data_IF_553815735595
#
_entry.id   IF_553815735595
#
_cell.length_a   1.000
_cell.length_b   1.000
_cell.length_c   1.000
_cell.angle_alpha   90.00
_cell.angle_beta   90.00
_cell.angle_gamma   90.00
#
_symmetry.space_group_name_H-M   'P 1'
#
loop_
_entity.id
_entity.type
_entity.pdbx_description
1 polymer ?
#
# COMPACT_ATOMS: atom_id res chain seq x y z
N UNK A 1 -9.09 -27.55 -34.19
CA UNK A 1 -9.64 -27.02 -33.19
C UNK A 1 -9.74 -28.43 -32.16
N UNK A 2 -9.23 -29.32 -31.36
CA UNK A 2 -9.39 -30.56 -30.16
C UNK A 2 -8.78 -29.70 -29.02
N UNK A 3 -9.88 -29.77 -28.02
CA UNK A 3 -8.54 -29.26 -26.66
C UNK A 3 -8.01 -30.93 -26.45
N UNK A 4 -6.86 -30.28 -26.23
CA UNK A 4 -6.04 -31.53 -25.45
C UNK A 4 -5.82 -31.41 -23.61
N UNK A 5 -6.78 -32.43 -23.16
CA UNK A 5 -6.76 -32.73 -22.21
C UNK A 5 -5.61 -32.84 -21.35
N UNK A 6 -5.30 -32.39 -20.61
CA UNK A 6 -3.91 -32.22 -19.82
C UNK A 6 -4.40 -32.13 -18.22
N UNK A 7 -5.71 -32.76 -17.99
CA UNK A 7 -5.73 -32.65 -16.30
C UNK A 7 -4.86 -33.37 -15.49
N UNK A 8 -3.60 -32.65 -15.30
CA UNK A 8 -2.62 -32.36 -14.56
C UNK A 8 -3.05 -32.96 -12.84
N UNK A 9 -3.39 -34.19 -12.48
CA UNK A 9 -4.41 -35.35 -11.72
C UNK A 9 -3.30 -34.37 -10.58
N UNK A 10 -4.27 -33.48 -9.15
CA UNK A 10 -3.87 -33.20 -8.18
C UNK A 10 -3.98 -34.30 -7.32
N UNK A 11 -2.42 -35.17 -7.66
CA UNK A 11 -2.49 -36.17 -6.79
C UNK A 11 -2.22 -36.25 -5.21
N UNK A 12 -3.24 -36.31 -4.47
CA UNK A 12 -3.65 -36.32 -3.09
C UNK A 12 -2.31 -36.76 -1.99
N UNK A 13 -1.54 -36.43 -1.70
CA UNK A 13 -0.56 -36.69 -0.87
C UNK A 13 -0.74 -38.16 -0.29
N UNK A 14 -2.15 -38.36 0.03
CA UNK A 14 -2.45 -39.79 0.24
C UNK A 14 -1.59 -40.77 -0.36
N UNK A 15 -2.19 -40.80 -1.87
CA UNK A 15 -1.95 -41.85 -3.13
C UNK A 15 -0.33 -42.75 -2.90
N UNK A 16 0.28 -41.22 -2.84
CA UNK A 16 2.13 -41.32 -2.44
C UNK A 16 2.28 -42.20 -1.49
N UNK A 17 1.88 -42.29 -0.72
CA UNK A 17 2.35 -43.06 0.60
C UNK A 17 1.80 -44.60 0.49
N UNK A 18 0.84 -44.88 -0.63
CA UNK A 18 0.57 -46.41 -0.42
C UNK A 18 1.15 -47.27 -1.74
N UNK A 19 2.11 -46.61 -2.45
CA UNK A 19 3.07 -47.10 -3.50
C UNK A 19 4.32 -47.72 -2.89
N UNK A 20 4.56 -47.41 -1.99
CA UNK A 20 6.25 -47.40 -1.08
C UNK A 20 5.91 -48.87 -0.89
N UNK A 21 5.30 -49.45 -0.56
CA UNK A 21 5.16 -50.99 0.09
C UNK A 21 5.39 -51.96 -0.04
N UNK A 22 6.03 -52.20 -1.81
CA UNK A 22 5.69 -53.24 -2.59
C UNK A 22 7.22 -53.61 -3.55
N UNK A 23 8.50 -52.89 -3.08
CA UNK A 23 9.39 -53.75 -3.63
C UNK A 23 10.28 -54.90 -2.27
N UNK A 24 10.85 -56.00 -3.27
CA UNK A 24 11.44 -56.78 -2.54
C UNK A 24 12.72 -55.77 -2.39
N UNK A 25 13.45 -56.05 -1.11
CA UNK A 25 14.56 -55.68 -1.06
C UNK A 25 16.09 -57.21 -1.40
N UNK A 26 16.55 -56.56 -2.46
CA UNK A 26 17.65 -57.47 -2.21
C UNK A 26 18.78 -56.02 -2.87
N UNK A 27 20.08 -56.52 -2.09
CA UNK A 27 21.40 -55.68 -2.48
C UNK A 27 21.74 -54.37 -1.56
N UNK A 28 21.86 -54.38 -0.33
CA UNK A 28 23.02 -53.84 0.71
C UNK A 28 23.30 -52.00 0.26
N UNK A 29 22.79 -51.15 0.22
CA UNK A 29 22.88 -49.87 0.23
C UNK A 29 22.42 -50.35 1.67
N UNK A 30 23.60 -49.44 2.26
CA UNK A 30 23.54 -49.67 3.69
C UNK A 30 22.64 -48.83 4.66
N UNK A 31 22.34 -49.54 5.51
CA UNK A 31 21.05 -48.20 6.35
C UNK A 31 21.15 -46.90 6.51
N UNK A 32 22.89 -46.59 6.64
CA UNK A 32 22.80 -44.73 6.28
C UNK A 32 22.53 -44.19 5.47
N UNK A 33 22.24 -44.90 4.22
CA UNK A 33 21.87 -44.11 3.07
C UNK A 33 20.05 -43.74 3.14
N UNK A 34 19.89 -44.75 3.59
CA UNK A 34 17.79 -44.61 3.59
C UNK A 34 17.87 -43.75 4.64
N UNK A 35 18.78 -43.89 5.95
CA UNK A 35 18.36 -42.48 6.75
C UNK A 35 18.52 -41.28 6.58
N UNK A 36 19.85 -41.36 5.62
CA UNK A 36 20.34 -39.79 4.97
C UNK A 36 18.83 -39.07 4.21
N UNK A 37 18.38 -40.28 3.41
CA UNK A 37 17.45 -39.99 2.37
C UNK A 37 16.35 -39.25 2.85
N UNK A 38 15.76 -40.26 4.30
CA UNK A 38 14.59 -39.85 5.26
C UNK A 38 14.89 -38.36 5.64
N UNK A 39 16.10 -38.49 6.22
CA UNK A 39 16.34 -37.27 6.97
C UNK A 39 16.23 -35.71 5.94
N UNK A 40 16.52 -36.12 5.07
CA UNK A 40 16.46 -35.39 3.79
C UNK A 40 15.24 -34.75 3.04
N UNK A 41 14.46 -35.76 2.95
CA UNK A 41 12.89 -35.90 2.74
C UNK A 41 12.33 -34.40 3.94
N UNK A 42 12.58 -35.17 5.19
CA UNK A 42 12.27 -34.25 6.48
C UNK A 42 12.44 -32.79 6.35
N UNK A 43 13.99 -32.64 6.04
CA UNK A 43 13.84 -31.08 5.79
C UNK A 43 13.24 -30.83 4.88
N UNK A 44 13.40 -31.12 3.55
CA UNK A 44 12.44 -30.72 2.37
C UNK A 44 10.61 -30.36 3.16
N UNK A 45 10.69 -31.13 3.52
CA UNK A 45 8.86 -30.91 4.29
C UNK A 45 8.89 -29.98 5.01
N UNK A 46 9.61 -29.85 6.08
CA UNK A 46 9.65 -28.85 6.92
C UNK A 46 9.96 -27.66 6.29
N UNK A 47 10.83 -27.22 5.30
CA UNK A 47 11.30 -26.20 4.50
C UNK A 47 9.49 -25.73 3.43
N UNK A 48 9.25 -26.40 3.01
CA UNK A 48 7.60 -26.68 2.47
C UNK A 48 6.92 -26.20 3.56
N UNK A 49 6.35 -26.67 4.05
CA UNK A 49 5.35 -26.08 5.80
C UNK A 49 6.07 -24.69 6.02
N UNK A 50 7.54 -24.42 6.19
CA UNK A 50 7.69 -22.99 6.51
C UNK A 50 7.30 -21.98 5.45
N UNK A 51 7.52 -22.16 4.37
CA UNK A 51 7.27 -21.53 3.34
C UNK A 51 5.54 -21.10 3.18
N UNK A 52 4.92 -22.50 3.10
CA UNK A 52 3.47 -21.84 3.27
C UNK A 52 2.99 -20.91 4.56
N UNK A 53 3.82 -21.50 5.05
CA UNK A 53 3.20 -20.31 6.14
C UNK A 53 3.91 -18.47 6.50
N UNK A 54 4.95 -18.39 5.69
CA UNK A 54 5.27 -17.32 5.92
C UNK A 54 4.51 -16.46 4.22
N UNK A 55 3.98 -17.40 3.41
CA UNK A 55 2.97 -16.84 1.93
C UNK A 55 2.11 -16.86 2.60
N UNK A 56 1.18 -17.20 3.44
CA UNK A 56 0.24 -17.03 4.20
C UNK A 56 0.38 -15.42 5.16
N UNK A 57 1.33 -15.84 5.72
CA UNK A 57 1.90 -14.27 6.62
C UNK A 57 1.77 -13.02 5.65
N UNK A 58 2.79 -13.12 4.38
CA UNK A 58 2.86 -12.04 3.72
C UNK A 58 1.27 -11.79 3.13
N UNK A 59 0.78 -12.53 2.56
CA UNK A 59 -0.70 -12.08 2.08
C UNK A 59 -1.65 -11.48 3.25
N UNK A 60 -1.76 -11.92 4.56
CA UNK A 60 -2.26 -10.83 5.38
C UNK A 60 -1.54 -9.37 5.89
N UNK A 61 -0.32 -9.62 5.52
CA UNK A 61 -0.04 -8.53 5.65
C UNK A 61 -0.13 -7.24 4.48
N UNK A 62 0.16 -8.11 3.16
CA UNK A 62 -0.01 -7.26 1.93
C UNK A 62 -1.74 -7.18 2.06
N UNK A 63 -2.75 -7.66 2.36
CA UNK A 63 -4.70 -7.31 2.24
C UNK A 63 -4.38 -6.11 3.64
N UNK A 64 -3.75 -6.38 4.44
CA UNK A 64 -3.54 -5.12 5.57
C UNK A 64 -3.12 -3.72 4.95
N UNK A 65 -1.83 -3.65 4.43
CA UNK A 65 -1.64 -2.72 3.56
C UNK A 65 -2.54 -1.99 2.81
N UNK A 66 -3.10 -2.80 1.96
CA UNK A 66 -4.34 -2.49 0.85
C UNK A 66 -5.05 -1.76 1.94
N UNK A 67 -6.00 -2.19 2.59
CA UNK A 67 -7.36 -1.89 3.49
C UNK A 67 -6.63 -0.88 3.84
N UNK A 68 -5.24 -0.11 4.41
CA UNK A 68 -4.42 0.98 5.32
C UNK A 68 -4.67 2.23 4.09
N UNK A 69 -4.57 1.47 2.86
CA UNK A 69 -4.08 2.44 1.60
C UNK A 69 -5.54 2.80 0.88
N UNK A 70 -6.66 2.29 1.07
CA UNK A 70 -8.09 2.32 0.08
C UNK A 70 -8.24 3.34 1.50
N UNK A 71 -8.07 2.45 2.83
CA UNK A 71 -8.38 4.08 3.49
C UNK A 71 -8.19 5.40 3.69
N UNK A 72 -6.81 5.33 3.69
CA UNK A 72 -5.88 6.56 3.02
C UNK A 72 -6.50 7.19 1.71
N UNK A 73 -6.88 6.59 0.82
CA UNK A 73 -7.33 7.24 -0.83
C UNK A 73 -8.24 7.76 -0.34
N UNK A 74 -9.32 6.93 0.37
CA UNK A 74 -10.79 7.83 1.07
C UNK A 74 -10.64 9.03 1.65
N UNK A 75 -9.85 8.54 2.48
CA UNK A 75 -9.56 9.85 3.13
C UNK A 75 -8.94 11.20 2.82
N UNK A 76 -8.57 11.04 1.83
CA UNK A 76 -7.25 12.28 1.26
C UNK A 76 -8.58 12.51 -0.19
N UNK A 77 -9.00 12.02 -0.68
CA UNK A 77 -10.54 12.50 -1.50
C UNK A 77 -11.48 13.62 -0.47
N UNK A 78 -11.66 12.91 0.45
CA UNK A 78 -12.90 13.82 1.71
C UNK A 78 -12.06 14.79 1.70
N UNK A 79 -11.13 14.91 2.21
CA UNK A 79 -10.39 16.00 2.30
C UNK A 79 -10.16 16.95 1.07
N UNK A 80 -9.78 16.58 -0.31
CA UNK A 80 -10.02 17.60 -0.82
C UNK A 80 -11.22 17.82 -1.31
N UNK A 81 -12.27 17.30 -1.64
CA UNK A 81 -13.52 17.39 -1.66
C UNK A 81 -14.00 18.79 -0.46
N UNK A 82 -13.36 18.64 0.71
CA UNK A 82 -13.35 19.43 1.44
C UNK A 82 -12.81 20.55 1.32
N UNK A 83 -11.45 20.89 1.06
CA UNK A 83 -11.03 21.67 0.52
C UNK A 83 -11.76 22.78 -0.54
N UNK A 84 -12.11 21.71 -1.46
CA UNK A 84 -12.97 22.59 -3.02
C UNK A 84 -13.75 22.94 -1.91
N UNK A 85 -14.81 22.86 -1.59
CA UNK A 85 -15.76 23.28 -0.84
C UNK A 85 -15.63 24.19 -0.06
N UNK A 86 -14.80 24.16 0.59
CA UNK A 86 -13.94 25.59 1.36
C UNK A 86 -13.48 26.99 0.72
N UNK A 87 -12.88 26.50 0.01
CA UNK A 87 -12.69 27.61 -1.27
C UNK A 87 -13.46 28.42 -1.99
N UNK A 88 -14.60 27.68 -2.34
CA UNK A 88 -15.77 27.97 -3.04
C UNK A 88 -16.55 28.49 -2.21
N UNK A 89 -16.81 28.48 -0.80
CA UNK A 89 -17.53 29.36 0.23
C UNK A 89 -16.92 30.40 0.83
N UNK A 90 -15.54 30.26 0.72
CA UNK A 90 -14.36 31.93 0.81
C UNK A 90 -14.68 32.41 -0.27
N UNK A 91 -14.86 31.88 -1.81
CA UNK A 91 -14.67 32.83 -2.46
C UNK A 91 -16.28 33.55 -2.47
N UNK A 92 -17.26 32.76 -2.07
CA UNK A 92 -18.69 33.73 -2.18
C UNK A 92 -18.48 34.97 -1.06
N UNK A 93 -17.78 34.31 0.35
CA UNK A 93 -17.89 35.34 1.38
C UNK A 93 -17.31 36.67 0.29
N UNK A 94 -18.13 38.00 1.35
CA UNK A 94 -16.96 39.12 0.89
C UNK A 94 -16.77 39.97 2.32
N UNK A 95 -15.26 40.31 1.25
CA UNK A 95 -14.85 40.81 2.43
C UNK A 95 -14.61 42.54 2.79
N UNK A 96 -15.15 42.31 4.11
CA UNK A 96 -15.00 43.82 4.97
C UNK A 96 -14.55 44.92 5.36
N UNK A 97 -13.28 44.06 5.69
CA UNK A 97 -12.08 44.65 6.22
C UNK A 97 -10.87 44.57 5.86
N UNK A 98 -9.77 44.76 5.99
CA UNK A 98 -8.98 44.28 5.49
C UNK A 98 -7.70 43.18 6.32
N UNK A 99 -7.96 42.53 7.40
CA UNK A 99 -7.91 41.40 8.14
C UNK A 99 -8.71 40.11 6.87
N UNK A 100 -9.62 40.32 6.83
CA UNK A 100 -10.47 39.46 5.80
C UNK A 100 -10.05 39.23 4.52
N UNK A 101 -9.69 40.35 3.54
CA UNK A 101 -8.83 40.28 2.69
C UNK A 101 -7.31 39.84 3.03
N UNK A 102 -6.65 39.73 3.82
CA UNK A 102 -4.95 39.46 4.15
C UNK A 102 -5.44 37.93 4.42
N UNK A 103 -6.51 37.63 4.85
CA UNK A 103 -7.21 36.14 4.83
C UNK A 103 -7.37 35.46 3.50
N UNK A 104 -7.82 36.01 3.27
CA UNK A 104 -8.14 35.28 1.40
C UNK A 104 -6.96 35.21 0.81
N UNK A 105 -6.24 36.44 0.85
CA UNK A 105 -5.09 36.00 -0.11
C UNK A 105 -3.58 35.26 0.64
N UNK A 106 -4.13 35.18 2.15
CA UNK A 106 -3.26 33.81 2.52
C UNK A 106 -3.46 32.36 2.19
N UNK A 107 -5.02 32.48 2.09
CA UNK A 107 -5.37 31.06 1.57
C UNK A 107 -5.00 30.73 -0.50
N UNK A 108 -4.85 31.88 -0.96
CA UNK A 108 -4.37 32.03 -2.13
C UNK A 108 -3.05 31.59 -2.52
N UNK A 109 -2.31 32.57 -1.59
CA UNK A 109 -0.75 32.14 -1.50
C UNK A 109 -0.67 30.63 -1.37
N UNK A 110 -1.11 30.13 -0.50
CA UNK A 110 -0.76 28.76 -0.02
C UNK A 110 -1.41 27.79 -0.84
N UNK A 111 -2.60 28.34 -1.69
CA UNK A 111 -3.08 26.97 -2.79
C UNK A 111 -2.07 27.20 -3.78
N UNK A 112 -1.42 28.35 -4.50
CA UNK A 112 -0.04 28.58 -5.04
C UNK A 112 0.81 28.04 -4.97
N UNK A 113 0.82 27.56 -3.70
CA UNK A 113 2.59 27.27 -3.61
C UNK A 113 2.64 25.77 -4.31
N UNK A 114 2.62 25.09 -4.76
CA UNK A 114 2.59 23.63 -5.34
C UNK A 114 3.02 24.23 -6.56
N UNK A 115 2.17 25.06 -7.22
CA UNK A 115 2.51 25.50 -9.20
C UNK A 115 3.56 26.74 -9.09
N UNK A 116 3.62 27.57 -7.60
CA UNK A 116 4.93 28.34 -7.67
C UNK A 116 4.46 29.94 -9.09
N UNK A 117 5.92 30.37 -8.97
CA UNK A 117 5.38 31.39 -10.04
C UNK A 117 5.12 32.93 -9.87
N UNK A 118 4.91 34.16 -10.70
CA UNK A 118 4.67 34.94 -10.93
C UNK A 118 3.09 35.42 -9.56
N UNK A 119 2.48 34.52 -9.87
CA UNK A 119 0.85 34.80 -9.03
C UNK A 119 1.16 34.17 -7.63
N UNK A 120 1.98 33.75 -7.38
CA UNK A 120 2.39 33.57 -5.80
C UNK A 120 3.24 34.41 -5.11
N UNK A 121 4.22 35.02 -6.22
CA UNK A 121 5.09 36.25 -5.60
C UNK A 121 3.86 37.08 -5.64
N UNK A 122 3.31 37.55 -6.00
CA UNK A 122 3.00 38.86 -6.37
C UNK A 122 1.50 38.65 -4.79
N UNK A 123 0.56 37.58 -4.86
CA UNK A 123 -0.03 37.65 -3.80
C UNK A 123 1.01 37.49 -2.34
N UNK A 124 2.22 37.01 -2.70
CA UNK A 124 2.75 37.19 -1.14
C UNK A 124 3.51 38.47 -1.10
N UNK A 125 3.64 39.12 -1.88
CA UNK A 125 3.76 40.33 -1.52
C UNK A 125 2.96 41.55 -0.96
N UNK A 126 1.69 41.28 -1.92
CA UNK A 126 0.82 42.02 -1.47
C UNK A 126 0.50 42.09 0.47
N UNK A 127 0.32 40.36 0.30
CA UNK A 127 0.39 40.16 2.07
C UNK A 127 1.11 40.32 2.97
N UNK A 128 2.44 40.82 2.80
CA UNK A 128 3.74 41.66 3.21
C UNK A 128 3.15 42.25 3.40
N UNK A 129 2.98 43.85 2.48
CA UNK A 129 2.38 44.84 2.81
C UNK A 129 1.31 45.19 3.89
N UNK A 130 -0.07 44.34 3.53
CA UNK A 130 -1.25 44.13 4.09
C UNK A 130 -0.84 44.17 5.92
N UNK A 131 0.19 43.39 6.35
CA UNK A 131 0.48 42.68 7.41
C UNK A 131 1.49 43.76 7.86
N UNK A 132 2.64 44.34 7.04
CA UNK A 132 3.39 45.30 7.67
C UNK A 132 2.42 46.78 7.94
N UNK A 133 1.20 47.14 7.28
CA UNK A 133 0.47 48.34 7.70
C UNK A 133 -0.50 47.95 8.92
N UNK A 134 -1.08 46.72 9.27
CA UNK A 134 -1.66 46.33 10.17
C UNK A 134 -0.60 46.63 11.60
N UNK A 135 0.79 46.36 11.31
CA UNK A 135 1.74 46.89 12.64
C UNK A 135 1.91 47.88 12.92
N UNK A 136 1.72 49.03 12.41
CA UNK A 136 1.55 50.25 12.22
C UNK A 136 1.07 51.13 12.44
N UNK A 137 -0.60 50.97 13.19
CA UNK A 137 -1.29 51.54 13.77
C UNK A 137 -1.70 51.23 15.28
N UNK A 138 -0.88 51.02 15.87
CA UNK A 138 -0.70 50.96 17.58
C UNK A 138 0.53 52.04 18.17
#
# INVERSE_FOLDING_TARGET
MPADSRSFFSLSRRAILGAASAVPVAVGASSAEADAIVERCGQWLAADAEIDRLSLRWAELDHQAGTEKESLETRLKHLHQRQASGLEQIADMQAHDLRAVAGKLAVVANAAREYGGPIHDIVTDALRVLIGTASRKI
#
